data_IF_318684059779
#
_entry.id   IF_318684059779
#
_cell.length_a   1.000
_cell.length_b   1.000
_cell.length_c   1.000
_cell.angle_alpha   90.00
_cell.angle_beta   90.00
_cell.angle_gamma   90.00
#
_symmetry.space_group_name_H-M   'P 1'
#
loop_
_entity.id
_entity.type
_entity.pdbx_description
1 polymer ?
#
# COMPACT_ATOMS: atom_id res chain seq x y z
N UNK A 1 -30.75 -46.21 30.72
CA UNK A 1 -30.54 -45.49 29.51
C UNK A 1 -31.42 -44.93 28.42
N UNK A 2 -31.59 -43.50 28.24
CA UNK A 2 -32.55 -42.74 27.64
C UNK A 2 -32.31 -42.92 26.64
N UNK A 3 -33.08 -42.94 24.82
CA UNK A 3 -32.97 -43.28 23.65
C UNK A 3 -31.77 -41.89 22.85
N UNK A 4 -31.16 -42.10 22.28
CA UNK A 4 -30.45 -41.26 21.28
C UNK A 4 -31.36 -40.23 20.64
N UNK A 5 -31.06 -39.01 20.87
CA UNK A 5 -32.13 -38.07 19.89
C UNK A 5 -31.86 -37.74 18.46
N UNK A 6 -32.95 -38.44 17.60
CA UNK A 6 -32.74 -38.57 16.25
C UNK A 6 -31.60 -37.71 15.82
N UNK A 7 -31.06 -37.56 14.75
CA UNK A 7 -30.41 -36.65 13.84
C UNK A 7 -31.39 -35.72 13.31
N UNK A 8 -31.34 -34.52 12.82
CA UNK A 8 -32.40 -33.52 12.14
C UNK A 8 -32.27 -34.00 10.82
N UNK A 9 -33.30 -34.28 10.11
CA UNK A 9 -33.37 -34.60 8.42
C UNK A 9 -32.46 -33.16 7.66
N UNK A 10 -31.87 -33.91 6.64
CA UNK A 10 -31.04 -32.60 5.65
C UNK A 10 -32.00 -31.80 5.44
N UNK A 11 -31.88 -30.74 5.36
CA UNK A 11 -32.80 -29.39 4.66
C UNK A 11 -33.40 -30.23 3.09
N UNK A 12 -34.69 -30.00 3.15
CA UNK A 12 -35.34 -30.15 1.82
C UNK A 12 -34.78 -28.94 0.89
N UNK A 13 -35.06 -29.17 -0.21
CA UNK A 13 -34.46 -27.86 -1.30
C UNK A 13 -35.48 -27.06 -1.57
N UNK A 14 -36.33 -26.25 -0.61
CA UNK A 14 -36.82 -25.15 -0.65
C UNK A 14 -36.28 -24.05 0.50
N UNK A 15 -35.22 -23.86 0.82
CA UNK A 15 -34.33 -22.56 1.17
C UNK A 15 -33.74 -22.04 0.24
N UNK A 16 -33.90 -22.02 -0.90
CA UNK A 16 -33.50 -21.01 -1.91
C UNK A 16 -33.68 -19.23 -1.14
N UNK A 17 -32.55 -19.38 -0.60
CA UNK A 17 -32.00 -17.82 -0.38
C UNK A 17 -32.50 -16.74 -1.35
N UNK A 18 -33.49 -16.02 -0.69
CA UNK A 18 -33.91 -14.86 -1.75
C UNK A 18 -32.65 -13.67 -2.06
N UNK A 19 -33.09 -13.74 -3.55
CA UNK A 19 -31.68 -12.76 -4.51
C UNK A 19 -31.78 -11.41 -3.91
N UNK A 20 -30.51 -11.16 -3.82
CA UNK A 20 -30.47 -9.35 -2.90
C UNK A 20 -30.20 -9.15 -4.37
N UNK A 21 -31.33 -8.00 -4.65
CA UNK A 21 -30.44 -6.34 -5.53
C UNK A 21 -30.27 -5.79 -5.16
N UNK A 22 -29.02 -5.12 -5.67
CA UNK A 22 -28.27 -3.77 -5.27
C UNK A 22 -27.94 -3.01 -5.96
N UNK A 23 -27.80 -1.96 -5.91
CA UNK A 23 -27.56 -0.63 -7.31
C UNK A 23 -25.95 -1.04 -7.88
N UNK A 24 -25.29 -1.18 -6.04
CA UNK A 24 -23.92 -1.63 -6.50
C UNK A 24 -23.30 -2.73 -5.83
N UNK A 25 -22.69 -3.78 -6.01
CA UNK A 25 -22.29 -4.74 -5.64
C UNK A 25 -20.31 -4.82 -5.46
N UNK A 26 -19.68 -4.47 -4.31
CA UNK A 26 -18.46 -4.59 -4.13
C UNK A 26 -17.90 -6.00 -3.67
N UNK A 27 -17.35 -6.57 -4.60
CA UNK A 27 -16.84 -7.96 -4.56
C UNK A 27 -15.05 -7.98 -4.00
N UNK A 28 -14.81 -8.55 -2.60
CA UNK A 28 -13.79 -8.51 -2.01
C UNK A 28 -13.97 -7.72 -0.87
N UNK A 29 -13.20 -7.76 0.67
CA UNK A 29 -13.23 -7.28 1.52
C UNK A 29 -11.70 -6.69 2.06
N UNK A 30 -11.41 -6.56 0.95
CA UNK A 30 -10.16 -6.02 0.94
C UNK A 30 -9.69 -4.74 1.20
N UNK A 31 -8.71 -3.60 1.24
CA UNK A 31 -7.99 -2.34 1.46
C UNK A 31 -9.11 -1.51 -0.04
N UNK A 32 -8.92 -2.43 -1.38
CA UNK A 32 -9.54 -1.40 -2.69
C UNK A 32 -11.30 -1.57 -2.14
N UNK A 33 -11.87 -2.95 -1.87
CA UNK A 33 -13.09 -3.38 -1.73
C UNK A 33 -13.71 -2.31 -0.25
N UNK A 34 -12.32 -2.45 0.81
CA UNK A 34 -13.20 -1.55 1.97
C UNK A 34 -13.03 0.42 1.54
N UNK A 35 -11.93 0.36 0.39
CA UNK A 35 -12.30 1.64 -0.18
C UNK A 35 -13.25 2.07 -0.85
N UNK A 36 -13.87 1.30 -1.92
CA UNK A 36 -15.09 1.74 -2.33
C UNK A 36 -16.66 1.83 -1.45
N UNK A 37 -16.28 0.72 -0.70
CA UNK A 37 -17.37 0.51 0.49
C UNK A 37 -17.58 2.34 1.23
N UNK A 38 -16.54 2.31 1.54
CA UNK A 38 -16.42 3.71 2.35
C UNK A 38 -17.04 4.82 1.85
N UNK A 39 -15.89 5.29 0.20
CA UNK A 39 -16.72 5.77 -0.72
C UNK A 39 -18.62 6.12 -0.95
N UNK A 40 -18.57 4.54 -1.12
CA UNK A 40 -20.70 4.68 -1.31
C UNK A 40 -21.04 4.92 -0.43
N UNK A 41 -20.66 4.70 1.28
CA UNK A 41 -21.42 5.10 2.06
C UNK A 41 -21.39 6.78 2.37
N UNK A 42 -20.28 7.27 2.20
CA UNK A 42 -20.34 8.75 2.03
C UNK A 42 -21.19 9.38 1.14
N UNK A 43 -21.36 8.91 -0.20
CA UNK A 43 -22.42 9.47 -0.87
C UNK A 43 -23.71 8.79 -0.97
N UNK A 44 -23.60 7.96 -0.54
CA UNK A 44 -25.66 7.22 -0.33
C UNK A 44 -25.90 7.12 0.95
N UNK A 45 -25.17 7.18 2.30
CA UNK A 45 -26.09 7.04 3.14
C UNK A 45 -25.98 8.10 4.38
N UNK A 46 -25.14 8.97 3.96
CA UNK A 46 -24.70 9.87 5.13
C UNK A 46 -25.44 11.25 4.18
N UNK A 47 -27.03 12.26 5.15
CA UNK A 47 -27.69 12.95 4.76
C UNK A 47 -26.73 14.22 4.46
N UNK A 48 -25.53 14.30 4.69
CA UNK A 48 -24.23 15.49 3.98
C UNK A 48 -22.83 14.95 4.42
N UNK A 49 -22.17 15.01 3.47
CA UNK A 49 -20.58 14.43 3.84
C UNK A 49 -20.09 14.59 5.25
N UNK A 50 -20.24 13.88 5.87
CA UNK A 50 -19.27 13.90 7.14
C UNK A 50 -18.21 14.43 7.34
N UNK A 51 -17.49 15.12 7.73
CA UNK A 51 -16.09 15.86 7.76
C UNK A 51 -15.00 14.67 8.39
N UNK A 52 -14.87 13.16 6.97
CA UNK A 52 -13.50 12.78 7.23
C UNK A 52 -12.82 14.16 6.80
N UNK A 53 -11.98 14.91 6.77
CA UNK A 53 -11.76 16.28 6.64
C UNK A 53 -10.11 15.47 5.36
N UNK A 54 -11.18 14.84 4.03
CA UNK A 54 -9.91 14.75 3.24
C UNK A 54 -10.29 16.52 2.78
N UNK A 55 -9.77 17.40 2.71
CA UNK A 55 -9.29 18.47 2.62
C UNK A 55 -9.46 18.35 1.00
N UNK A 56 -9.97 19.36 0.74
CA UNK A 56 -11.16 19.06 -0.65
C UNK A 56 -10.09 18.91 -1.96
N UNK A 57 -9.87 17.82 -2.29
CA UNK A 57 -9.24 17.59 -3.27
C UNK A 57 -8.51 18.73 -3.96
N UNK A 58 -8.52 19.81 -4.07
CA UNK A 58 -7.96 21.19 -4.52
C UNK A 58 -7.14 21.54 -3.48
N UNK A 59 -7.44 21.45 -1.76
CA UNK A 59 -6.46 21.61 -1.14
C UNK A 59 -5.29 21.00 -1.00
N UNK A 60 -5.33 19.47 -1.42
CA UNK A 60 -4.33 18.64 -1.41
C UNK A 60 -3.24 19.34 -2.81
N UNK A 61 -3.91 19.62 -4.17
CA UNK A 61 -3.23 20.09 -5.32
C UNK A 61 -2.67 21.71 -4.92
N UNK A 62 -3.27 22.43 -4.26
CA UNK A 62 -2.95 23.78 -3.35
C UNK A 62 -1.64 23.81 -2.85
N UNK A 63 -1.55 22.63 -1.71
CA UNK A 63 -0.50 22.22 -0.59
C UNK A 63 0.21 21.84 -1.65
N UNK A 64 0.15 21.20 -2.82
CA UNK A 64 1.17 20.70 -3.62
C UNK A 64 2.02 21.97 -4.92
N UNK A 65 1.02 22.22 -4.85
CA UNK A 65 1.55 23.89 -5.90
C UNK A 65 2.09 24.37 -4.99
N UNK A 66 2.00 25.20 -3.84
CA UNK A 66 2.90 25.54 -3.04
C UNK A 66 4.12 24.37 -2.81
N UNK A 67 4.35 23.56 -3.35
CA UNK A 67 5.30 22.59 -2.86
C UNK A 67 6.33 22.54 -4.64
N UNK A 68 5.50 23.44 -5.18
CA UNK A 68 6.29 23.30 -6.55
C UNK A 68 5.95 21.92 -7.46
N UNK A 69 5.36 21.39 -7.25
CA UNK A 69 4.59 19.87 -7.20
C UNK A 69 3.97 19.33 -8.18
N UNK A 70 3.31 20.39 -8.98
CA UNK A 70 2.04 20.87 -10.02
C UNK A 70 2.37 22.07 -10.86
N UNK A 71 1.49 22.04 -11.79
CA UNK A 71 2.02 23.26 -12.48
C UNK A 71 1.09 24.76 -11.81
N UNK A 72 1.59 25.77 -12.19
CA UNK A 72 0.94 26.81 -11.44
C UNK A 72 -0.53 27.28 -12.01
N UNK A 73 -0.78 26.94 -12.65
CA UNK A 73 -2.19 27.10 -13.90
C UNK A 73 -3.29 26.80 -13.00
N UNK A 74 -3.13 25.40 -11.75
CA UNK A 74 -4.41 25.30 -10.98
C UNK A 74 -5.10 26.14 -10.99
N UNK A 75 -5.54 27.49 -10.29
CA UNK A 75 -6.47 28.28 -10.49
C UNK A 75 -7.02 28.86 -11.78
N UNK A 76 -6.74 28.15 -13.20
CA UNK A 76 -7.52 28.48 -14.68
C UNK A 76 -8.22 26.86 -14.75
N UNK A 77 -7.57 25.89 -13.99
CA UNK A 77 -8.29 24.16 -13.90
C UNK A 77 -9.31 24.39 -13.31
N UNK A 78 -9.42 24.97 -11.89
CA UNK A 78 -10.70 25.30 -11.59
C UNK A 78 -11.55 25.81 -11.98
N UNK A 79 -11.00 26.74 -12.73
CA UNK A 79 -12.56 27.45 -13.72
C UNK A 79 -12.82 26.68 -14.68
N UNK A 80 -12.13 26.07 -15.34
CA UNK A 80 -12.36 24.73 -16.62
C UNK A 80 -13.11 23.32 -15.96
N UNK A 81 -13.24 23.06 -14.89
CA UNK A 81 -13.56 22.03 -14.34
C UNK A 81 -14.63 21.93 -13.88
N UNK A 82 -16.50 21.91 -14.43
CA UNK A 82 -17.46 22.24 -13.62
C UNK A 82 -17.56 20.98 -12.98
N UNK A 83 -17.07 21.45 -11.18
CA UNK A 83 -17.89 20.51 -10.90
C UNK A 83 -18.79 20.64 -10.47
N UNK A 84 -19.93 20.29 -11.40
CA UNK A 84 -21.39 20.20 -10.76
C UNK A 84 -21.46 19.07 -10.33
N UNK A 85 -22.81 19.31 -9.40
CA UNK A 85 -22.80 18.37 -8.59
C UNK A 85 -23.63 17.23 -9.27
N UNK A 86 -23.21 16.19 -8.72
CA UNK A 86 -23.66 14.98 -9.31
C UNK A 86 -25.21 14.80 -8.92
N UNK A 87 -26.63 14.98 -9.47
CA UNK A 87 -27.93 14.79 -8.55
C UNK A 87 -27.54 13.18 -8.48
N UNK A 88 -27.90 12.64 -7.33
CA UNK A 88 -28.32 11.15 -7.47
C UNK A 88 -29.51 10.89 -7.04
N UNK A 89 -30.30 12.27 -7.74
CA UNK A 89 -32.00 11.96 -7.07
C UNK A 89 -33.10 10.48 -8.32
N UNK A 90 -33.67 9.85 -7.67
CA UNK A 90 -33.78 8.79 -8.47
C UNK A 90 -32.94 7.58 -8.56
N UNK A 91 -31.94 7.79 -8.18
CA UNK A 91 -30.65 6.56 -8.60
C UNK A 91 -30.79 5.19 -7.00
N UNK A 92 -31.05 4.41 -7.44
CA UNK A 92 -30.93 3.07 -6.48
C UNK A 92 -29.50 3.35 -5.71
N UNK A 93 -29.63 3.47 -4.13
CA UNK A 93 -28.81 3.96 -3.25
C UNK A 93 -28.27 3.08 -2.63
N UNK A 94 -29.20 1.43 -2.85
CA UNK A 94 -28.40 0.57 -2.32
C UNK A 94 -27.31 -0.10 -2.99
N UNK A 95 -26.00 -0.64 -1.83
CA UNK A 95 -24.84 -1.34 -1.87
C UNK A 95 -24.75 -2.09 -1.01
N UNK A 96 -23.49 -3.08 -1.00
CA UNK A 96 -23.29 -4.49 -0.77
C UNK A 96 -21.84 -4.67 -0.93
N UNK A 97 -21.18 -4.71 0.24
CA UNK A 97 -19.91 -5.66 0.09
C UNK A 97 -20.16 -6.86 0.91
N UNK A 98 -19.58 -7.86 -0.33
CA UNK A 98 -19.44 -9.13 -0.13
C UNK A 98 -18.04 -9.78 -0.01
N UNK A 99 -17.40 -10.22 1.24
CA UNK A 99 -15.71 -11.25 0.88
C UNK A 99 -16.53 -12.40 1.62
N UNK A 100 -15.62 -13.35 0.65
CA UNK A 100 -15.90 -14.95 0.82
C UNK A 100 -14.95 -15.50 2.29
N UNK A 101 -14.12 -14.79 2.47
CA UNK A 101 -13.09 -15.32 3.73
C UNK A 101 -14.01 -14.63 5.57
N UNK A 102 -14.29 -16.05 5.82
CA UNK A 102 -15.01 -16.03 7.25
C UNK A 102 -13.95 -15.43 7.99
N UNK A 103 -12.82 -15.02 8.14
CA UNK A 103 -11.97 -13.72 8.84
C UNK A 103 -12.29 -12.67 9.11
N UNK A 104 -13.00 -12.63 7.76
CA UNK A 104 -13.48 -10.68 7.64
C UNK A 104 -12.33 -10.30 7.09
N UNK A 105 -12.52 -8.80 7.21
CA UNK A 105 -12.41 -7.68 6.28
C UNK A 105 -10.72 -7.65 6.18
N UNK A 106 -10.09 -7.64 5.30
CA UNK A 106 -8.73 -7.09 4.93
C UNK A 106 -7.91 -7.71 3.99
N UNK A 107 -8.39 -8.83 3.61
CA UNK A 107 -7.88 -9.97 1.75
C UNK A 107 -5.98 -9.96 2.51
N UNK A 108 -5.19 -9.56 1.50
CA UNK A 108 -3.90 -10.27 1.31
C UNK A 108 -3.63 -8.90 2.67
N UNK A 109 -3.68 -7.48 2.84
CA UNK A 109 -3.21 -6.92 4.20
C UNK A 109 -4.10 -7.50 5.54
N UNK A 110 -4.58 -8.63 5.66
CA UNK A 110 -4.68 -9.43 6.60
C UNK A 110 -3.54 -10.31 7.73
N UNK A 111 -3.59 -10.36 8.88
CA UNK A 111 -3.01 -10.83 10.01
C UNK A 111 -3.33 -12.27 10.31
N UNK A 112 -2.43 -13.14 10.54
CA UNK A 112 -2.92 -14.47 10.46
C UNK A 112 -2.58 -14.82 12.58
N UNK A 113 -2.88 -15.33 12.89
CA UNK A 113 -2.12 -16.09 14.59
C UNK A 113 -2.51 -17.36 14.09
N UNK A 114 -0.66 -17.41 14.24
CA UNK A 114 -0.56 -19.21 15.53
C UNK A 114 -1.42 -19.94 16.39
N UNK A 115 -1.68 -20.98 16.81
CA UNK A 115 -1.85 -21.24 18.29
C UNK A 115 -1.15 -20.88 19.37
N UNK A 116 0.42 -20.80 19.21
CA UNK A 116 1.57 -20.13 20.39
C UNK A 116 1.09 -18.57 20.56
N UNK A 117 0.30 -18.06 19.25
CA UNK A 117 -0.01 -16.84 19.85
C UNK A 117 0.88 -15.36 19.25
N UNK A 118 1.60 -16.15 18.28
CA UNK A 118 2.44 -15.57 17.27
C UNK A 118 1.88 -14.73 16.32
N UNK A 119 2.00 -13.73 15.80
CA UNK A 119 1.26 -12.71 14.62
C UNK A 119 1.98 -12.67 13.59
N UNK A 120 1.38 -13.25 12.12
CA UNK A 120 1.42 -12.88 11.19
C UNK A 120 0.88 -12.33 10.10
N UNK A 121 1.38 -11.04 8.95
CA UNK A 121 0.95 -10.96 8.33
C UNK A 121 1.22 -11.28 7.17
N UNK A 122 0.29 -11.41 6.38
CA UNK A 122 0.43 -11.74 4.90
C UNK A 122 1.32 -11.53 3.93
N UNK A 123 2.44 -10.97 4.33
CA UNK A 123 3.30 -10.69 3.99
C UNK A 123 4.37 -9.15 4.87
N UNK A 124 5.15 -8.35 4.20
CA UNK A 124 5.86 -7.64 4.72
C UNK A 124 5.44 -6.25 4.76
N UNK A 125 4.44 -6.15 5.65
CA UNK A 125 3.40 -4.70 5.67
C UNK A 125 4.37 -3.36 5.99
N UNK A 126 4.60 -2.43 5.68
CA UNK A 126 5.18 -1.36 6.18
C UNK A 126 3.66 -0.38 5.69
N UNK A 127 3.36 0.74 6.29
CA UNK A 127 3.03 1.61 5.93
C UNK A 127 3.43 3.06 6.02
N UNK A 128 2.80 3.48 4.86
CA UNK A 128 3.22 5.35 4.40
C UNK A 128 2.25 5.12 3.29
N UNK A 129 1.97 6.41 2.97
CA UNK A 129 0.75 7.01 2.14
C UNK A 129 1.23 7.95 1.84
N UNK A 130 0.67 8.32 0.06
CA UNK A 130 0.49 9.54 -0.75
C UNK A 130 -0.78 10.46 -0.74
N UNK A 131 -1.71 9.72 0.47
CA UNK A 131 -2.73 10.29 0.11
C UNK A 131 -3.47 10.24 1.42
N UNK A 132 -3.70 11.57 2.21
CA UNK A 132 -3.89 12.30 3.18
C UNK A 132 -5.28 11.35 3.70
N UNK A 133 -6.61 11.11 2.31
CA UNK A 133 -8.17 10.56 3.32
C UNK A 133 -7.27 9.00 3.50
N UNK A 134 -6.47 8.75 2.72
CA UNK A 134 -6.07 6.66 3.13
C UNK A 134 -5.32 6.70 4.67
N UNK A 135 -4.73 7.70 5.09
CA UNK A 135 -4.08 7.92 6.00
C UNK A 135 -5.16 8.46 7.34
N UNK A 136 -5.97 9.04 6.91
CA UNK A 136 -7.53 9.33 8.25
C UNK A 136 -7.96 8.41 8.28
N UNK A 137 -8.50 7.83 7.06
CA UNK A 137 -9.09 5.87 7.21
C UNK A 137 -7.96 5.19 7.94
N UNK A 138 -7.46 5.16 7.88
CA UNK A 138 -5.93 3.73 8.92
C UNK A 138 -6.06 4.58 10.16
N UNK A 139 -6.03 5.77 10.35
CA UNK A 139 -5.63 6.46 11.78
C UNK A 139 -7.21 5.97 12.59
N UNK A 140 -8.03 6.23 12.27
CA UNK A 140 -9.67 6.45 12.81
C UNK A 140 -10.04 4.89 12.75
N UNK A 141 -9.55 4.00 12.07
CA UNK A 141 -9.47 2.63 12.50
C UNK A 141 -9.05 2.02 13.05
N UNK A 142 -7.91 2.75 13.61
CA UNK A 142 -7.03 2.35 15.24
C UNK A 142 -7.23 3.04 16.26
N UNK A 143 -7.82 4.31 16.38
CA UNK A 143 -7.97 5.33 16.75
C UNK A 143 -8.48 4.50 18.43
N UNK A 144 -7.94 4.85 19.89
CA UNK A 144 -8.38 4.73 21.33
C UNK A 144 -9.94 5.66 21.27
N UNK A 145 -10.57 5.24 22.10
CA UNK A 145 -11.47 6.10 22.65
C UNK A 145 -11.61 7.48 22.83
N UNK A 146 -10.85 7.64 23.52
CA UNK A 146 -10.22 9.05 24.03
C UNK A 146 -9.52 9.87 22.75
N UNK A 147 -9.15 9.19 22.15
CA UNK A 147 -8.92 10.03 20.98
C UNK A 147 -9.55 10.16 19.75
N UNK A 148 -11.26 9.24 19.96
CA UNK A 148 -11.87 9.85 18.55
C UNK A 148 -12.88 11.09 19.70
N UNK A 149 -12.82 11.07 20.64
CA UNK A 149 -13.66 11.95 21.67
C UNK A 149 -13.06 13.35 21.56
N UNK A 150 -11.80 13.36 21.58
CA UNK A 150 -11.76 14.80 21.29
C UNK A 150 -10.66 15.08 19.94
N UNK A 151 -10.74 14.12 19.34
CA UNK A 151 -10.53 14.34 17.51
C UNK A 151 -9.02 14.33 17.49
N UNK A 152 -8.43 14.00 18.52
CA UNK A 152 -6.64 14.45 18.17
C UNK A 152 -6.11 12.82 17.27
N UNK A 153 -6.56 12.04 17.01
CA UNK A 153 -6.69 11.19 15.70
C UNK A 153 -6.12 11.78 14.39
N UNK A 154 -6.78 13.19 14.56
CA UNK A 154 -6.90 13.73 13.18
C UNK A 154 -5.44 14.14 12.86
N UNK A 155 -4.99 14.50 14.34
CA UNK A 155 -3.36 15.76 13.74
C UNK A 155 -2.13 14.78 13.83
N UNK A 156 -2.46 13.45 13.56
CA UNK A 156 -1.46 12.32 13.40
C UNK A 156 -0.85 12.25 12.72
N UNK A 157 0.23 12.68 12.73
CA UNK A 157 1.51 11.67 11.75
C UNK A 157 2.07 10.75 12.02
N UNK A 158 3.37 10.59 10.90
CA UNK A 158 4.34 9.61 11.21
C UNK A 158 5.27 9.67 12.57
N UNK A 159 4.95 10.53 13.89
CA UNK A 159 5.27 11.02 15.47
C UNK A 159 5.21 9.56 16.16
N UNK A 160 4.32 8.87 15.79
CA UNK A 160 4.10 7.68 16.67
C UNK A 160 3.03 8.03 18.03
N UNK A 161 2.54 6.85 18.85
CA UNK A 161 1.95 7.24 19.87
C UNK A 161 0.16 6.22 19.40
N UNK A 162 -0.46 6.69 20.44
CA UNK A 162 -2.03 5.90 20.96
C UNK A 162 -1.68 4.34 20.37
N UNK A 163 -2.48 3.76 19.23
CA UNK A 163 -2.34 2.14 18.80
C UNK A 163 -1.17 1.92 17.70
N UNK A 164 -0.16 3.11 17.72
CA UNK A 164 0.78 3.04 16.50
C UNK A 164 2.04 2.93 17.06
N UNK A 165 2.83 2.29 16.09
CA UNK A 165 4.52 2.30 16.44
C UNK A 165 5.36 3.19 15.35
N UNK A 166 6.29 3.90 15.27
CA UNK A 166 6.52 4.12 13.96
C UNK A 166 8.11 4.28 14.23
N UNK A 167 8.52 3.44 12.81
CA UNK A 167 10.04 3.07 12.42
C UNK A 167 10.53 3.80 11.87
N UNK A 168 11.98 4.03 12.00
CA UNK A 168 13.06 4.44 11.01
C UNK A 168 13.32 2.95 9.96
N UNK A 169 13.57 3.51 8.53
CA UNK A 169 13.51 2.31 7.74
C UNK A 169 14.74 1.78 7.69
N UNK A 170 15.76 0.49 8.59
CA UNK A 170 16.76 -0.36 8.65
C UNK A 170 16.37 -1.15 8.09
N UNK A 171 17.56 -1.23 6.32
CA UNK A 171 17.22 -2.58 5.96
C UNK A 171 18.37 -2.85 4.89
N UNK A 172 18.74 -3.91 4.68
CA UNK A 172 20.17 -4.75 4.50
C UNK A 172 19.65 -5.46 2.94
N UNK A 173 20.78 -5.57 2.62
CA UNK A 173 21.06 -6.93 1.34
C UNK A 173 21.89 -7.71 1.34
N UNK A 174 21.64 -8.99 1.92
CA UNK A 174 22.42 -10.13 2.28
C UNK A 174 22.81 -10.43 1.22
N UNK A 175 24.58 -11.11 0.91
CA UNK A 175 25.46 -11.37 0.10
C UNK A 175 26.65 -11.65 0.28
N UNK A 176 26.80 -12.69 0.19
CA UNK A 176 28.47 -13.64 0.63
C UNK A 176 28.71 -13.75 2.21
N UNK A 177 27.44 -13.57 2.87
CA UNK A 177 27.12 -13.57 3.99
C UNK A 177 27.80 -12.29 4.91
N UNK A 178 28.05 -11.07 3.83
CA UNK A 178 27.72 -9.84 4.76
C UNK A 178 26.45 -8.91 4.69
N UNK A 179 26.22 -8.17 5.34
CA UNK A 179 25.20 -7.34 5.27
C UNK A 179 25.48 -6.11 4.79
N UNK A 180 25.05 -5.89 3.37
CA UNK A 180 25.15 -4.40 2.89
C UNK A 180 23.76 -3.44 2.91
N UNK A 181 24.30 -2.18 3.14
CA UNK A 181 22.88 -1.05 3.82
C UNK A 181 21.88 -1.18 2.22
N UNK A 182 20.63 -1.40 2.48
CA UNK A 182 20.05 -0.74 0.77
C UNK A 182 19.80 0.92 0.60
N UNK A 183 19.88 1.48 -0.33
CA UNK A 183 20.25 0.66 -1.78
C UNK A 183 21.06 -0.08 -1.94
N UNK A 184 21.67 -1.25 -2.13
CA UNK A 184 22.75 -1.99 -2.70
C UNK A 184 23.54 -0.93 -3.84
N UNK A 185 23.54 -0.60 -4.43
CA UNK A 185 24.20 0.13 -5.65
C UNK A 185 24.68 1.33 -5.10
N UNK A 186 23.70 1.92 -3.86
CA UNK A 186 24.49 3.23 -3.01
C UNK A 186 25.69 3.42 -2.13
N UNK A 187 25.79 2.08 -1.80
CA UNK A 187 26.67 1.28 -0.56
C UNK A 187 27.63 0.20 -1.12
N UNK A 188 28.03 0.31 -2.05
CA UNK A 188 29.01 -0.27 -2.31
C UNK A 188 30.14 -0.35 -1.60
N UNK A 189 30.94 0.39 -0.92
CA UNK A 189 31.55 0.64 0.33
C UNK A 189 31.59 -0.40 1.46
N UNK A 190 30.42 -1.04 1.44
CA UNK A 190 29.89 -1.75 2.83
C UNK A 190 30.28 -3.30 2.15
N UNK A 191 30.94 -3.45 1.05
CA UNK A 191 31.27 -4.63 0.12
C UNK A 191 32.63 -4.54 0.96
N UNK A 192 33.09 -6.05 1.19
CA UNK A 192 34.58 -5.99 1.94
C UNK A 192 35.58 -6.16 0.18
N UNK A 193 36.52 -5.67 0.68
CA UNK A 193 37.51 -5.70 -0.51
C UNK A 193 37.74 -6.92 -1.03
N UNK A 194 37.55 -6.98 -2.74
CA UNK A 194 37.82 -8.10 -3.92
C UNK A 194 36.96 -8.21 -4.67
N UNK A 195 37.14 -9.07 -5.74
CA UNK A 195 36.35 -9.45 -7.16
C UNK A 195 34.66 -8.45 -7.11
N UNK A 196 34.12 -9.32 -5.76
CA UNK A 196 32.39 -8.07 -6.30
C UNK A 196 32.68 -6.77 -6.27
N UNK A 197 33.21 -6.01 -5.19
CA UNK A 197 33.28 -4.91 -4.91
C UNK A 197 34.21 -4.08 -6.55
N UNK A 198 35.03 -4.88 -7.30
CA UNK A 198 35.46 -4.21 -8.22
C UNK A 198 35.15 -4.32 -9.24
N UNK A 199 34.11 -5.73 -9.73
CA UNK A 199 32.80 -5.54 -10.61
C UNK A 199 31.85 -4.67 -10.04
N UNK A 200 31.53 -4.76 -9.19
CA UNK A 200 30.26 -3.62 -9.14
C UNK A 200 31.03 -2.07 -9.40
N UNK A 201 31.23 -1.61 -8.53
CA UNK A 201 32.39 -0.67 -9.10
C UNK A 201 32.27 0.06 -10.34
N UNK A 202 33.28 -0.55 -10.89
CA UNK A 202 34.01 -0.66 -12.63
C UNK A 202 32.37 -1.00 -13.28
N UNK A 203 31.84 -1.63 -13.31
CA UNK A 203 30.15 -1.76 -13.89
C UNK A 203 29.56 -0.45 -13.92
N UNK A 204 28.90 0.01 -13.04
CA UNK A 204 28.86 1.30 -12.54
C UNK A 204 29.30 2.34 -13.14
N UNK A 205 31.01 2.92 -12.88
CA UNK A 205 31.53 3.67 -13.63
C UNK A 205 31.53 3.62 -15.11
N UNK A 206 31.16 2.27 -15.79
CA UNK A 206 30.92 2.09 -17.42
C UNK A 206 29.52 2.33 -17.77
N UNK A 207 28.47 2.40 -16.87
CA UNK A 207 27.01 2.40 -17.03
C UNK A 207 27.03 4.01 -17.05
N UNK A 208 27.20 4.59 -15.89
CA UNK A 208 28.06 5.97 -16.33
C UNK A 208 28.27 6.87 -17.20
N UNK A 209 29.30 5.96 -18.03
CA UNK A 209 29.87 7.09 -18.97
C UNK A 209 29.14 6.65 -20.30
N UNK A 210 28.16 5.55 -20.44
CA UNK A 210 27.56 5.53 -21.76
C UNK A 210 25.55 6.14 -20.97
N UNK A 211 25.70 6.64 -20.23
CA UNK A 211 24.61 7.69 -19.65
C UNK A 211 24.49 8.71 -20.51
N UNK A 212 25.12 9.53 -20.85
CA UNK A 212 25.05 10.75 -21.85
C UNK A 212 25.30 10.40 -22.94
N UNK A 213 24.78 9.21 -23.84
CA UNK A 213 24.59 9.05 -24.79
C UNK A 213 22.31 8.45 -25.20
N UNK A 214 22.26 9.66 -25.08
CA UNK A 214 20.90 9.89 -24.77
C UNK A 214 20.14 9.34 -25.90
N UNK A 215 18.58 8.61 -25.87
CA UNK A 215 17.68 8.25 -26.19
C UNK A 215 17.15 6.96 -26.49
N UNK A 216 17.96 5.84 -26.34
CA UNK A 216 17.48 4.69 -26.51
C UNK A 216 16.57 4.17 -25.26
N UNK A 217 15.67 3.91 -25.40
CA UNK A 217 14.13 3.23 -24.39
C UNK A 217 14.81 1.72 -24.37
N UNK A 218 14.63 1.67 -22.62
CA UNK A 218 15.05 0.28 -22.49
C UNK A 218 13.41 -0.45 -23.01
N UNK A 219 13.47 -1.63 -23.18
CA UNK A 219 12.10 -2.35 -23.80
C UNK A 219 11.77 -3.25 -22.51
N UNK A 220 12.90 -3.87 -21.77
CA UNK A 220 13.23 -4.81 -20.37
C UNK A 220 13.70 -4.33 -19.32
N UNK A 221 13.50 -4.43 -18.01
CA UNK A 221 14.27 -4.14 -16.81
C UNK A 221 15.30 -5.06 -16.68
N UNK A 222 16.11 -5.96 -17.77
CA UNK A 222 16.91 -6.04 -17.79
C UNK A 222 17.95 -5.17 -18.05
N UNK A 223 17.42 -4.84 -19.49
CA UNK A 223 18.37 -3.46 -20.27
C UNK A 223 18.28 -2.07 -18.99
N UNK A 224 17.34 -1.94 -18.70
CA UNK A 224 17.20 -1.00 -17.78
C UNK A 224 18.43 -1.20 -16.76
N UNK A 225 18.65 -1.94 -15.76
CA UNK A 225 19.57 -2.62 -15.30
C UNK A 225 21.26 -2.59 -15.33
N UNK A 226 21.06 -3.07 -16.49
CA UNK A 226 22.30 -2.93 -17.40
C UNK A 226 23.02 -1.13 -17.57
N UNK A 227 21.89 -0.36 -18.39
CA UNK A 227 22.24 0.60 -18.14
C UNK A 227 21.90 1.47 -17.24
N UNK A 228 21.72 1.69 -15.95
CA UNK A 228 21.61 2.43 -14.62
C UNK A 228 22.72 1.98 -13.67
N UNK A 229 22.90 1.11 -13.77
CA UNK A 229 23.92 0.16 -12.58
C UNK A 229 24.95 -0.55 -13.09
N UNK A 230 25.07 -0.64 -14.31
CA UNK A 230 26.20 -1.86 -15.07
C UNK A 230 26.35 -3.53 -14.59
N UNK A 231 27.02 -4.22 -15.70
CA UNK A 231 27.05 -5.59 -15.46
C UNK A 231 27.18 -6.41 -13.90
N UNK A 232 28.31 -5.62 -13.26
CA UNK A 232 28.72 -5.83 -11.89
C UNK A 232 27.14 -5.75 -10.74
N UNK A 233 26.77 -5.15 -10.48
CA UNK A 233 25.73 -4.70 -9.98
C UNK A 233 24.03 -5.72 -10.39
N UNK A 234 24.43 -5.70 -11.39
CA UNK A 234 23.32 -6.59 -12.61
C UNK A 234 23.40 -8.31 -12.23
N UNK A 235 24.60 -8.42 -11.46
CA UNK A 235 25.17 -10.15 -11.69
C UNK A 235 24.27 -10.11 -10.56
N UNK A 236 25.35 -9.38 -9.13
CA UNK A 236 25.75 -9.43 -7.79
C UNK A 236 23.94 -9.13 -7.44
N UNK A 237 23.42 -9.00 -7.55
CA UNK A 237 21.94 -8.37 -6.90
C UNK A 237 21.52 -8.45 -7.55
N UNK A 238 21.13 -7.20 -8.49
CA UNK A 238 19.74 -6.66 -9.32
C UNK A 238 19.01 -8.10 -9.95
N UNK A 239 19.78 -8.72 -10.36
CA UNK A 239 19.03 -9.94 -11.05
C UNK A 239 18.63 -11.30 -10.64
N UNK A 240 19.48 -11.68 -9.77
CA UNK A 240 19.25 -12.71 -8.61
C UNK A 240 18.34 -12.36 -7.71
N UNK A 241 18.22 -11.28 -7.45
CA UNK A 241 16.97 -10.57 -6.00
C UNK A 241 15.54 -10.84 -6.80
N UNK A 242 15.45 -9.81 -8.05
CA UNK A 242 14.34 -10.03 -9.00
C UNK A 242 14.00 -11.04 -9.59
N UNK A 243 14.70 -11.92 -9.68
CA UNK A 243 14.31 -13.25 -10.16
C UNK A 243 13.48 -14.07 -8.92
N UNK A 244 14.61 -14.02 -7.32
CA UNK A 244 13.56 -14.74 -6.45
C UNK A 244 12.36 -13.97 -5.99
N UNK A 245 12.05 -12.46 -5.83
CA UNK A 245 11.00 -11.71 -5.61
C UNK A 245 9.78 -11.72 -6.83
N UNK A 246 10.39 -11.97 -8.03
CA UNK A 246 8.88 -11.97 -9.04
C UNK A 246 8.53 -13.40 -9.21
N UNK A 247 9.64 -14.30 -9.55
CA UNK A 247 9.91 -15.63 -10.21
C UNK A 247 9.78 -15.56 -11.70
N UNK A 248 10.16 -14.33 -12.14
CA UNK A 248 10.47 -14.51 -13.79
C UNK A 248 11.45 -13.46 -14.20
N UNK A 249 12.15 -14.01 -14.95
CA UNK A 249 13.22 -13.27 -15.47
C UNK A 249 13.34 -11.58 -15.75
N UNK A 250 14.18 -10.64 -15.24
CA UNK A 250 14.35 -9.87 -15.55
C UNK A 250 14.17 -9.15 -17.23
N UNK A 251 14.62 -9.42 -18.13
CA UNK A 251 14.39 -9.79 -19.27
C UNK A 251 12.77 -9.77 -19.53
N UNK A 252 11.87 -10.34 -19.26
CA UNK A 252 10.43 -10.14 -19.17
C UNK A 252 9.83 -9.27 -18.40
N UNK A 253 10.22 -8.82 -17.48
CA UNK A 253 9.40 -7.15 -16.94
C UNK A 253 9.63 -6.11 -17.99
N UNK A 254 8.29 -5.42 -17.64
CA UNK A 254 8.50 -3.97 -18.50
C UNK A 254 9.24 -3.02 -17.32
N UNK A 255 9.32 -2.01 -18.12
CA UNK A 255 10.07 -0.96 -17.56
C UNK A 255 9.12 0.20 -16.46
N UNK A 256 8.08 0.38 -17.31
CA UNK A 256 7.09 1.27 -16.64
C UNK A 256 6.98 2.10 -15.25
N UNK A 257 6.83 0.75 -14.53
CA UNK A 257 6.70 0.48 -12.91
C UNK A 257 7.68 1.04 -12.01
N UNK A 258 8.52 1.25 -12.72
CA UNK A 258 10.11 1.97 -12.25
C UNK A 258 9.78 2.82 -11.14
N UNK A 259 9.74 4.04 -11.36
CA UNK A 259 9.56 5.45 -10.45
C UNK A 259 9.91 4.92 -9.69
N UNK A 260 9.24 5.11 -8.08
CA UNK A 260 9.52 5.37 -7.23
C UNK A 260 10.19 4.04 -6.12
N UNK A 261 10.31 2.84 -7.24
CA UNK A 261 10.34 1.68 -6.55
C UNK A 261 12.03 0.65 -6.79
N UNK A 262 12.70 1.69 -7.64
CA UNK A 262 13.90 1.25 -7.49
C UNK A 262 15.16 2.42 -7.88
N UNK A 263 15.88 2.25 -6.38
CA UNK A 263 16.86 3.71 -6.19
C UNK A 263 17.42 4.00 -8.06
N UNK A 264 18.05 4.98 -8.05
CA UNK A 264 19.04 4.89 -9.39
C UNK A 264 20.39 5.34 -8.35
N UNK A 265 21.59 5.56 -8.85
CA UNK A 265 22.44 4.94 -8.04
C UNK A 265 23.27 6.62 -7.73
N UNK A 266 23.67 6.97 -6.89
CA UNK A 266 24.23 8.73 -6.71
C UNK A 266 25.21 8.82 -7.84
N UNK A 267 25.18 10.15 -7.90
CA UNK A 267 26.24 10.57 -8.90
C UNK A 267 27.36 10.71 -7.68
N UNK A 268 28.42 10.57 -8.41
CA UNK A 268 29.87 10.59 -7.96
C UNK A 268 30.18 12.04 -6.86
N UNK A 269 29.35 12.77 -7.35
CA UNK A 269 29.50 14.32 -7.11
C UNK A 269 28.54 14.48 -5.55
N UNK A 270 27.54 13.40 -5.25
CA UNK A 270 26.58 13.62 -4.27
C UNK A 270 27.06 13.67 -3.32
N UNK A 271 26.93 14.41 -2.06
CA UNK A 271 27.03 14.67 -0.82
C UNK A 271 26.62 13.40 0.23
N UNK A 272 27.46 12.77 1.03
CA UNK A 272 27.21 11.63 1.76
C UNK A 272 25.77 12.13 2.62
N UNK A 273 25.03 13.21 2.51
CA UNK A 273 24.01 13.44 3.59
C UNK A 273 22.81 13.26 2.31
N UNK A 274 23.04 13.30 0.79
CA UNK A 274 21.98 12.44 0.07
C UNK A 274 22.04 10.89 -0.24
N UNK A 275 22.58 10.12 0.81
CA UNK A 275 22.72 9.26 0.38
C UNK A 275 21.82 8.64 1.71
N UNK A 276 21.40 9.48 2.63
CA UNK A 276 20.40 8.32 3.68
C UNK A 276 19.19 8.95 3.39
N UNK A 277 18.31 8.26 4.05
CA UNK A 277 17.12 7.67 3.78
C UNK A 277 16.12 7.62 2.42
N UNK A 278 16.89 7.16 1.61
CA UNK A 278 16.34 6.48 -0.09
C UNK A 278 15.18 6.22 0.35
N UNK A 279 13.49 6.89 -0.39
CA UNK A 279 12.47 6.01 -0.81
C UNK A 279 11.59 6.75 0.17
N UNK A 280 10.02 6.42 0.16
CA UNK A 280 8.77 6.85 0.46
C UNK A 280 8.78 6.44 1.68
N UNK A 281 9.45 5.48 1.81
CA UNK A 281 9.00 4.51 3.27
C UNK A 281 9.95 4.59 4.24
N UNK A 282 10.93 5.98 3.95
CA UNK A 282 11.97 5.92 5.25
C UNK A 282 12.04 5.91 6.59
N UNK A 283 10.48 6.59 6.92
CA UNK A 283 10.00 6.37 7.83
C UNK A 283 8.56 5.58 7.41
N UNK A 284 7.84 4.83 8.42
CA UNK A 284 6.77 4.03 8.55
C UNK A 284 6.27 3.97 9.79
N UNK A 285 4.97 3.61 9.56
CA UNK A 285 3.89 2.89 10.94
C UNK A 285 3.88 1.27 10.63
N UNK A 286 3.56 1.20 12.02
CA UNK A 286 3.12 -0.22 12.11
C UNK A 286 1.75 -0.40 13.43
N UNK A 287 0.62 -0.76 13.42
CA UNK A 287 -0.18 -1.14 14.47
C UNK A 287 0.79 -1.84 15.65
N UNK A 288 0.55 -1.42 16.82
CA UNK A 288 0.91 -1.96 18.13
C UNK A 288 0.50 -3.35 18.17
N UNK A 289 -1.04 -3.36 18.08
CA UNK A 289 -1.45 -5.18 18.25
C UNK A 289 -2.13 -5.60 16.80
N UNK A 290 -2.08 -6.52 17.02
CA UNK A 290 -3.01 -7.28 15.35
C UNK A 290 -2.53 -7.12 14.09
N UNK A 291 -1.54 -6.54 14.14
CA UNK A 291 -0.69 -6.86 12.82
C UNK A 291 -1.95 -5.92 11.82
N UNK A 292 -1.64 -5.87 10.53
CA UNK A 292 -2.06 -5.14 9.27
C UNK A 292 -3.10 -5.12 9.11
N UNK A 293 -3.81 -6.50 9.41
CA UNK A 293 -4.96 -6.86 9.85
C UNK A 293 -5.88 -6.14 10.74
N UNK A 294 -5.18 -5.84 11.94
CA UNK A 294 -6.51 -4.88 12.96
C UNK A 294 -6.85 -3.94 12.13
N UNK A 295 -6.31 -3.25 11.00
CA UNK A 295 -6.46 -1.76 10.59
C UNK A 295 -7.70 -1.55 10.01
N UNK A 296 -7.72 -3.19 8.88
CA UNK A 296 -9.22 -3.04 7.97
C UNK A 296 -9.94 -3.94 9.07
N UNK A 297 -9.58 -4.44 10.26
CA UNK A 297 -10.86 -4.90 10.72
C UNK A 297 -11.48 -3.81 11.66
N UNK A 298 -10.59 -2.72 12.29
CA UNK A 298 -10.99 -1.71 12.75
C UNK A 298 -11.67 -0.56 11.77
N UNK A 299 -11.40 -0.31 10.64
CA UNK A 299 -11.79 0.27 9.52
C UNK A 299 -13.20 0.12 9.21
N UNK A 300 -13.57 -0.92 8.61
CA UNK A 300 -14.36 -2.06 8.62
C UNK A 300 -15.46 -1.69 9.75
N UNK A 301 -15.20 -2.36 10.75
CA UNK A 301 -16.25 -2.32 12.13
C UNK A 301 -16.85 -1.07 12.50
N UNK A 302 -15.77 -0.12 12.39
CA UNK A 302 -16.28 1.31 12.83
C UNK A 302 -17.26 2.26 12.01
N UNK A 303 -16.88 1.81 10.45
CA UNK A 303 -16.86 2.92 9.58
C UNK A 303 -18.47 1.95 8.53
N UNK A 304 -18.67 0.79 8.49
CA UNK A 304 -19.06 -0.13 7.08
C UNK A 304 -20.47 -0.53 8.08
N UNK A 305 -21.95 -0.01 7.70
CA UNK A 305 -23.22 -0.50 8.53
C UNK A 305 -23.19 -2.02 8.28
N UNK A 306 -23.52 -2.75 9.26
CA UNK A 306 -23.84 -4.46 9.05
C UNK A 306 -24.48 -4.86 8.47
N UNK A 307 -25.63 -4.12 7.85
CA UNK A 307 -26.43 -4.80 6.75
C UNK A 307 -25.87 -4.21 5.33
N UNK A 308 -24.77 -3.59 4.76
CA UNK A 308 -24.29 -3.58 3.88
C UNK A 308 -23.03 -4.35 3.63
N UNK A 309 -22.39 -5.32 4.82
CA UNK A 309 -21.62 -5.99 4.65
C UNK A 309 -21.94 -7.41 4.91
N UNK A 310 -21.43 -8.53 4.21
CA UNK A 310 -21.72 -9.83 4.21
C UNK A 310 -20.12 -10.79 3.93
N UNK A 311 -19.87 -11.53 5.14
CA UNK A 311 -18.74 -11.99 5.33
C UNK A 311 -18.71 -13.81 5.51
N UNK A 312 -17.97 -14.38 4.92
CA UNK A 312 -18.10 -15.77 4.79
C UNK A 312 -18.73 -16.66 3.41
N UNK A 313 -18.66 -17.52 3.03
CA UNK A 313 -19.30 -18.15 1.78
C UNK A 313 -21.08 -18.42 1.49
N UNK A 314 -20.99 -18.51 2.68
CA UNK A 314 -23.06 -18.85 2.84
C UNK A 314 -23.79 -17.61 3.02
N UNK A 315 -23.95 -17.14 1.33
CA UNK A 315 -24.87 -16.12 0.87
C UNK A 315 -26.18 -16.52 0.41
#
# INVERSE_FOLDING_TARGET
MPPKPSSPAAPSDADTAADIHVGVLVVGGGPCGIGAALRLRRLLDLPSPLPLPVADAWDVLEAAAARGWVPSDLPELRRRSPHRPISLDGCDRSWLLVESSPEGPGGLASTAETPEGFLFDLGGHVLFSHYRFADEVMWHGLAEVEELADGSWRERGYEGGGAWNVHARKSFVCTRGQRVRYPFQRYLEDLREGKTKTECQEGLKEAQKSCNDDDEKCENFDQWILKTMGRGVANHFMRPYNFKVWGYPTTQLGVTWLGERVARPALASAPASARKNWGPNATFAFPRRGGTGAIWRGVAARNLPPRNRWYGADL
#
